data_IF_566707986521
#
_entry.id   IF_566707986521
#
_cell.length_a   1.000
_cell.length_b   1.000
_cell.length_c   1.000
_cell.angle_alpha   90.00
_cell.angle_beta   90.00
_cell.angle_gamma   90.00
#
_symmetry.space_group_name_H-M   'P 1'
#
loop_
_entity.id
_entity.type
_entity.pdbx_description
1 polymer ?
#
# COMPACT_ATOMS: atom_id res chain seq x y z
N UNK A 1 -1.01 11.76 0.63
CA UNK A 1 -2.56 11.08 1.59
C UNK A 1 -3.17 10.91 0.63
N UNK A 2 -3.91 9.34 1.11
CA UNK A 2 -4.76 8.46 0.27
C UNK A 2 -6.06 9.39 1.52
N UNK A 3 -7.12 9.43 0.18
CA UNK A 3 -8.36 9.99 1.24
C UNK A 3 -9.39 8.87 0.58
N UNK A 4 -10.29 8.87 2.10
CA UNK A 4 -10.89 7.53 2.32
C UNK A 4 -12.51 8.38 2.76
N UNK A 5 -13.65 7.07 2.77
CA UNK A 5 -14.86 7.55 3.99
C UNK A 5 -14.66 6.46 5.06
N UNK A 6 -13.18 5.38 5.03
CA UNK A 6 -13.36 4.27 6.10
C UNK A 6 -11.73 4.28 6.62
N UNK A 7 -11.75 5.82 7.30
CA UNK A 7 -9.80 5.79 7.49
C UNK A 7 -9.96 5.09 8.70
N UNK A 8 -10.56 4.33 9.27
CA UNK A 8 -10.09 3.40 10.53
C UNK A 8 -9.87 1.60 9.45
N UNK A 9 -10.47 1.36 8.93
CA UNK A 9 -10.70 0.02 7.78
C UNK A 9 -9.73 -0.19 6.90
N UNK A 10 -9.08 1.40 6.50
CA UNK A 10 -7.98 1.47 5.82
C UNK A 10 -6.44 1.54 6.72
N UNK A 11 -6.55 2.16 7.80
CA UNK A 11 -5.65 2.31 8.65
C UNK A 11 -5.16 0.70 9.29
N UNK A 12 -5.81 0.03 9.79
CA UNK A 12 -6.11 -1.09 10.07
C UNK A 12 -5.17 -2.00 9.12
N UNK A 13 -5.70 -1.97 7.94
CA UNK A 13 -5.28 -2.63 6.88
C UNK A 13 -3.08 -2.26 6.68
N UNK A 14 -3.45 -1.32 6.59
CA UNK A 14 -2.11 -0.96 6.39
C UNK A 14 -0.96 -1.19 7.90
N UNK A 15 -1.83 -0.72 9.08
CA UNK A 15 -1.00 -1.19 10.15
C UNK A 15 -0.16 -2.45 10.35
N UNK A 16 -1.06 -3.52 9.55
CA UNK A 16 -0.73 -4.83 9.16
C UNK A 16 0.42 -5.37 7.98
N UNK A 17 0.01 -4.19 7.14
CA UNK A 17 0.64 -4.58 5.62
C UNK A 17 2.16 -3.84 6.05
N UNK A 18 2.28 -2.80 6.59
CA UNK A 18 3.54 -1.89 7.31
C UNK A 18 4.29 -2.84 8.24
N UNK A 19 3.35 -3.81 8.88
CA UNK A 19 3.86 -4.22 10.59
C UNK A 19 4.39 -3.15 11.55
N UNK A 20 3.93 -1.86 11.37
CA UNK A 20 4.17 -0.75 12.31
C UNK A 20 2.74 -0.27 12.55
N UNK A 21 2.21 0.22 14.15
CA UNK A 21 1.39 0.90 14.61
C UNK A 21 1.88 2.86 13.73
N UNK A 22 0.79 3.29 13.38
CA UNK A 22 1.07 4.39 12.38
C UNK A 22 1.67 5.40 13.83
N UNK A 23 2.60 6.02 12.97
CA UNK A 23 3.50 7.27 14.16
C UNK A 23 2.32 8.52 14.29
N UNK A 24 1.58 8.40 13.62
CA UNK A 24 0.46 9.82 14.33
C UNK A 24 -1.06 8.70 13.97
N UNK A 25 -1.52 9.34 15.45
CA UNK A 25 -2.95 9.00 14.87
C UNK A 25 -4.04 10.15 15.94
N UNK A 26 -4.91 11.11 14.88
CA UNK A 26 -5.52 12.47 15.48
C UNK A 26 -6.44 12.26 14.56
N UNK A 27 -8.30 12.05 15.56
CA UNK A 27 -9.27 11.72 15.00
C UNK A 27 -9.36 10.53 14.02
N UNK A 28 -9.79 11.26 12.63
CA UNK A 28 -9.90 10.52 11.37
C UNK A 28 -8.62 10.59 10.78
N UNK A 29 -7.40 10.47 10.63
CA UNK A 29 -6.38 10.67 10.57
C UNK A 29 -4.89 10.14 10.55
N UNK A 30 -4.89 9.36 9.87
CA UNK A 30 -3.42 7.97 10.12
C UNK A 30 -1.88 8.27 9.49
N UNK A 31 -0.87 8.17 10.31
CA UNK A 31 0.33 8.67 9.18
C UNK A 31 1.16 7.31 9.33
N UNK A 32 2.63 7.41 9.09
CA UNK A 32 3.71 6.54 8.75
C UNK A 32 4.50 6.86 8.58
N UNK A 33 5.84 7.46 8.76
CA UNK A 33 6.95 7.37 7.57
C UNK A 33 7.43 6.16 7.33
N UNK A 34 7.28 5.75 6.07
CA UNK A 34 7.69 4.56 5.74
C UNK A 34 8.78 5.13 4.64
N UNK A 35 10.25 4.80 5.56
CA UNK A 35 11.67 5.53 4.73
C UNK A 35 11.43 6.83 4.93
N UNK A 36 11.87 7.20 4.14
CA UNK A 36 11.63 9.22 3.87
C UNK A 36 10.33 9.87 3.31
N UNK A 37 9.44 9.00 3.42
CA UNK A 37 8.30 9.42 2.51
C UNK A 37 6.70 9.28 3.94
N UNK A 38 6.32 10.69 3.79
CA UNK A 38 5.47 10.25 4.99
C UNK A 38 3.80 10.14 4.43
N UNK A 39 3.44 8.69 4.71
CA UNK A 39 2.24 8.16 3.90
C UNK A 39 1.05 8.88 5.31
N UNK A 40 0.36 9.05 4.69
CA UNK A 40 -1.01 9.66 5.37
C UNK A 40 -2.42 8.57 5.10
N UNK A 41 -3.50 8.30 6.07
CA UNK A 41 -5.00 8.06 5.33
C UNK A 41 -5.63 9.24 5.82
N UNK A 42 -6.27 9.77 5.44
CA UNK A 42 -7.31 10.98 5.89
C UNK A 42 -8.74 10.72 5.55
N UNK A 43 -9.86 11.44 6.24
CA UNK A 43 -11.11 11.12 5.58
C UNK A 43 -11.35 12.37 4.47
N UNK A 44 -12.07 11.59 3.43
CA UNK A 44 -12.25 12.41 2.32
C UNK A 44 -13.49 12.17 1.53
N UNK A 45 -14.24 13.42 1.48
CA UNK A 45 -16.04 13.03 0.99
C UNK A 45 -16.27 12.56 -0.02
N UNK A 46 -14.96 13.58 -1.00
CA UNK A 46 -15.50 13.18 -2.57
C UNK A 46 -14.34 11.87 -3.07
N UNK A 47 -13.73 10.79 -2.07
CA UNK A 47 -13.09 9.52 -2.35
C UNK A 47 -15.00 8.80 -1.43
N UNK A 48 -15.34 8.38 -1.35
CA UNK A 48 -16.65 7.49 -1.18
C UNK A 48 -16.06 6.06 -2.17
N UNK A 49 -15.77 4.99 -1.21
CA UNK A 49 -15.78 3.66 -1.81
C UNK A 49 -14.50 3.38 -3.18
N UNK A 50 -14.96 2.56 -3.66
CA UNK A 50 -14.02 2.30 -4.45
C UNK A 50 -13.52 3.31 -5.49
N UNK A 51 -11.75 3.01 -5.68
CA UNK A 51 -11.03 3.97 -6.71
C UNK A 51 -11.66 3.72 -8.12
N UNK A 52 -12.19 4.79 -8.96
CA UNK A 52 -12.69 4.81 -9.79
C UNK A 52 -11.57 4.21 -11.25
N UNK A 53 -9.92 4.49 -10.75
CA UNK A 53 -9.03 4.38 -12.19
C UNK A 53 -8.01 3.76 -10.76
N UNK A 54 -8.00 2.73 -10.05
CA UNK A 54 -6.92 2.37 -9.18
C UNK A 54 -5.30 2.21 -9.53
N UNK A 55 -5.01 2.39 -11.33
CA UNK A 55 -3.80 2.32 -11.61
C UNK A 55 -3.34 3.50 -12.18
N UNK A 56 -3.81 4.94 -11.77
CA UNK A 56 -3.67 6.21 -12.34
C UNK A 56 -2.30 6.87 -11.06
N UNK A 57 -2.23 6.06 -10.17
CA UNK A 57 -1.48 6.62 -9.10
C UNK A 57 -1.37 5.42 -7.84
N UNK A 58 -0.02 4.59 -8.11
CA UNK A 58 0.45 3.61 -7.54
C UNK A 58 1.34 3.80 -6.60
N UNK A 59 0.84 3.81 -5.14
CA UNK A 59 1.75 3.29 -4.54
C UNK A 59 3.13 1.76 -4.21
N UNK A 60 4.31 2.30 -4.20
CA UNK A 60 5.61 1.45 -4.42
C UNK A 60 5.66 0.79 -2.90
N UNK A 61 6.00 0.03 -2.06
CA UNK A 61 6.70 -1.17 -1.30
C UNK A 61 7.65 -1.24 -1.69
N UNK A 62 8.73 -1.00 -1.36
CA UNK A 62 10.32 -1.56 -1.71
C UNK A 62 10.51 -2.78 -0.63
N UNK A 63 10.80 -4.37 -1.38
CA UNK A 63 11.41 -5.37 -0.40
C UNK A 63 12.50 -5.86 -0.87
N UNK A 64 13.16 -6.67 -0.14
CA UNK A 64 14.27 -7.42 -0.93
C UNK A 64 13.43 -9.36 -1.04
N UNK A 65 12.64 -9.83 -0.96
CA UNK A 65 11.82 -10.52 -0.73
C UNK A 65 10.50 -10.37 -1.10
N UNK A 66 10.09 -9.94 -2.63
CA UNK A 66 8.69 -9.74 -2.94
C UNK A 66 7.65 -11.02 -2.92
N UNK A 67 8.21 -12.32 -3.33
CA UNK A 67 7.66 -13.28 -2.83
C UNK A 67 6.79 -13.76 -1.33
N UNK A 68 7.72 -13.93 -0.63
CA UNK A 68 7.48 -13.58 0.69
C UNK A 68 6.21 -13.10 1.20
N UNK A 69 6.95 -11.21 0.86
CA UNK A 69 6.01 -10.23 1.19
C UNK A 69 4.48 -10.56 0.64
N UNK A 70 4.84 -10.97 -0.83
CA UNK A 70 3.19 -11.02 -1.32
C UNK A 70 2.57 -12.35 -0.29
N UNK A 71 3.10 -13.83 -0.10
CA UNK A 71 2.71 -14.72 0.43
C UNK A 71 1.61 -14.45 2.08
N UNK A 72 2.52 -13.44 2.74
CA UNK A 72 2.30 -12.55 4.11
C UNK A 72 0.88 -11.88 3.52
N UNK A 73 1.10 -11.05 2.41
CA UNK A 73 -0.15 -9.86 2.63
C UNK A 73 -1.47 -10.55 2.19
N UNK A 74 -1.10 -11.28 1.17
CA UNK A 74 -2.37 -12.12 0.41
C UNK A 74 -2.94 -12.97 1.87
N UNK A 75 -2.54 -13.63 2.84
CA UNK A 75 -2.83 -13.88 3.86
C UNK A 75 -3.54 -13.07 4.98
N UNK A 76 -3.24 -11.90 4.55
CA UNK A 76 -3.84 -10.71 5.53
C UNK A 76 -5.51 -10.54 4.51
N UNK A 77 -5.36 -11.05 3.76
CA UNK A 77 -6.83 -11.20 2.72
C UNK A 77 -6.81 -9.83 2.06
N UNK A 78 -5.68 -9.30 1.55
CA UNK A 78 -5.47 -7.78 0.89
C UNK A 78 -5.87 -8.39 -0.63
N UNK A 79 -6.94 -7.53 -1.33
CA UNK A 79 -7.11 -8.37 -2.81
C UNK A 79 -5.84 -8.55 -3.84
N UNK A 80 -5.42 -9.54 -4.16
CA UNK A 80 -4.39 -9.62 -5.22
C UNK A 80 -4.60 -9.22 -6.59
N UNK A 81 -4.46 -8.14 -7.04
CA UNK A 81 -4.29 -7.53 -8.38
C UNK A 81 -3.44 -8.30 -9.81
N UNK A 82 -2.30 -8.32 -9.57
CA UNK A 82 -1.35 -9.26 -10.10
C UNK A 82 -0.30 -10.20 -9.56
N UNK A 83 -0.44 -11.69 -9.35
CA UNK A 83 0.56 -12.45 -8.60
C UNK A 83 2.30 -11.69 -9.61
N UNK A 84 3.20 -12.36 -8.54
CA UNK A 84 4.38 -11.96 -8.37
C UNK A 84 5.06 -12.13 -10.11
N UNK A 85 5.92 -10.84 -11.00
CA UNK A 85 5.87 -11.12 -12.00
C UNK A 85 7.14 -10.17 -12.11
N UNK A 86 8.10 -10.54 -12.92
CA UNK A 86 9.56 -10.29 -13.22
C UNK A 86 9.33 -9.23 -14.56
N UNK A 87 9.64 -7.96 -14.38
CA UNK A 87 10.24 -6.46 -15.25
C UNK A 87 11.52 -6.18 -15.51
N UNK A 88 12.24 -6.87 -16.31
CA UNK A 88 13.79 -6.38 -16.57
C UNK A 88 14.27 -7.18 -15.22
N UNK A 89 15.57 -6.52 -14.60
CA UNK A 89 15.93 -6.69 -13.24
C UNK A 89 14.83 -7.36 -11.97
N UNK A 90 13.82 -6.53 -12.05
CA UNK A 90 12.76 -6.30 -10.89
C UNK A 90 11.45 -7.28 -10.74
N UNK A 91 11.60 -7.32 -9.66
CA UNK A 91 10.28 -8.55 -8.73
C UNK A 91 9.27 -7.75 -8.93
N UNK A 92 7.75 -7.86 -9.27
CA UNK A 92 6.91 -6.36 -8.71
C UNK A 92 5.74 -7.81 -8.66
N UNK A 93 4.57 -7.74 -7.65
CA UNK A 93 3.97 -7.89 -6.77
C UNK A 93 2.30 -6.89 -6.94
N UNK A 94 1.65 -6.75 -7.37
CA UNK A 94 -0.02 -5.74 -7.22
C UNK A 94 -1.07 -5.87 -7.02
N UNK A 95 -1.35 -5.34 -5.68
CA UNK A 95 -2.61 -5.84 -4.72
C UNK A 95 -3.73 -4.64 -4.64
N UNK A 96 -4.61 -4.54 -4.13
CA UNK A 96 -5.70 -3.20 -4.16
C UNK A 96 -6.13 -3.46 -2.67
N UNK A 97 -6.45 -1.88 -2.05
CA UNK A 97 -6.10 -1.63 -0.63
C UNK A 97 -8.03 -1.99 -0.33
N UNK A 98 -8.69 -1.99 0.58
CA UNK A 98 -9.99 -1.91 0.95
C UNK A 98 -10.73 -1.10 0.45
N UNK A 99 -10.29 0.24 -0.26
CA UNK A 99 -10.59 1.12 -1.29
C UNK A 99 -10.15 1.25 -2.61
N UNK A 100 -9.73 0.09 -3.27
CA UNK A 100 -9.40 -0.59 -4.76
C UNK A 100 -8.31 0.47 -5.22
N UNK A 101 -7.47 0.77 -4.30
CA UNK A 101 -6.24 1.66 -4.83
C UNK A 101 -5.30 0.52 -4.90
N UNK A 102 -4.40 0.63 -5.91
CA UNK A 102 -3.18 -0.36 -6.05
C UNK A 102 -1.92 0.02 -5.57
N UNK A 103 -1.18 -0.67 -5.14
CA UNK A 103 -0.01 -0.63 -4.33
C UNK A 103 0.69 -1.95 -4.73
N UNK A 104 2.31 -1.30 -5.08
CA UNK A 104 3.12 -2.29 -5.12
C UNK A 104 4.00 -3.19 -4.38
N UNK A 105 4.48 -4.65 -4.15
CA UNK A 105 5.29 -4.70 -3.60
C UNK A 105 6.62 -4.58 -4.83
N UNK A 106 7.76 -4.21 -4.75
CA UNK A 106 8.96 -4.01 -5.58
C UNK A 106 9.88 -4.70 -4.91
N UNK A 107 11.32 -5.19 -5.90
CA UNK A 107 12.42 -4.87 -4.99
C UNK A 107 13.31 -4.03 -5.24
N UNK A 108 14.11 -2.87 -4.57
CA UNK A 108 14.62 -1.42 -4.28
C UNK A 108 14.88 -1.55 -5.68
N UNK A 109 15.22 -0.27 -6.01
CA UNK A 109 15.85 0.61 -7.36
C UNK A 109 16.97 0.84 -7.39
N UNK A 110 18.19 0.09 -7.39
CA UNK A 110 19.22 -0.34 -7.59
C UNK A 110 19.39 0.67 -8.79
N UNK A 111 19.80 2.02 -8.76
CA UNK A 111 20.37 2.78 -9.36
C UNK A 111 21.99 2.12 -9.61
N UNK A 112 22.81 1.40 -10.69
CA UNK A 112 24.01 0.94 -10.77
C UNK A 112 24.53 2.57 -11.07
N UNK A 113 25.49 3.20 -9.35
CA UNK A 113 25.93 3.91 -9.45
C UNK A 113 27.19 4.33 -10.49
#
# INVERSE_FOLDING_TARGET
MVGTMQTQVMADFYEKVLQKPADMKEDNWYGWLIGNCFMSIGEHSEAPGMAKEPARIIINFETTDVKKEFDRIKALGATVVKEPYEMGSMHIATFADPDGNYFQLMTPWNEEK
#
